data_IF_545869829945
#
_entry.id   IF_545869829945
#
_cell.length_a   1.000
_cell.length_b   1.000
_cell.length_c   1.000
_cell.angle_alpha   90.00
_cell.angle_beta   90.00
_cell.angle_gamma   90.00
#
_symmetry.space_group_name_H-M   'P 1'
#
loop_
_entity.id
_entity.type
_entity.pdbx_description
1 polymer ?
#
# COMPACT_ATOMS: atom_id res chain seq x y z
N UNK A 1 39.24 -32.56 -1.85
CA UNK A 1 37.95 -32.07 -2.31
C UNK A 1 37.75 -30.37 -2.17
N UNK A 2 36.49 -30.56 -3.50
CA UNK A 2 36.00 -29.17 -3.86
C UNK A 2 34.75 -28.77 -2.96
N UNK A 3 35.10 -27.93 -2.25
CA UNK A 3 33.88 -27.03 -1.07
C UNK A 3 32.83 -26.28 -2.58
N UNK A 4 31.93 -26.62 -2.02
CA UNK A 4 30.93 -26.02 -3.08
C UNK A 4 30.00 -25.11 -1.35
N UNK A 5 30.17 -24.29 -2.16
CA UNK A 5 29.26 -23.27 -0.89
C UNK A 5 28.20 -22.43 -2.00
N UNK A 6 26.72 -22.87 -1.63
CA UNK A 6 25.98 -22.14 -1.81
C UNK A 6 25.54 -20.69 -2.03
N UNK A 7 25.19 -20.09 -2.78
CA UNK A 7 24.96 -18.41 -2.51
C UNK A 7 24.03 -17.91 -2.21
N UNK A 8 23.08 -17.91 -1.30
CA UNK A 8 21.36 -17.52 -1.30
C UNK A 8 21.79 -15.71 -1.19
N UNK A 9 20.65 -15.64 -2.25
CA UNK A 9 20.63 -14.40 -2.18
C UNK A 9 18.96 -13.62 -1.68
N UNK A 10 19.29 -13.22 -0.38
CA UNK A 10 17.72 -13.00 0.62
C UNK A 10 17.49 -11.65 0.60
N UNK A 11 17.73 -10.73 -0.40
CA UNK A 11 17.28 -9.14 -1.00
C UNK A 11 16.45 -9.15 -2.23
N UNK A 12 16.33 -10.48 -2.20
CA UNK A 12 15.39 -10.32 -3.43
C UNK A 12 13.51 -10.82 -3.13
N UNK A 13 12.38 -9.35 -3.30
CA UNK A 13 11.03 -10.15 -3.37
C UNK A 13 10.95 -11.08 -4.41
N UNK A 14 10.13 -12.05 -3.84
CA UNK A 14 9.74 -13.73 -4.20
C UNK A 14 8.97 -13.48 -5.49
N UNK A 15 8.05 -12.11 -5.42
CA UNK A 15 7.34 -11.92 -6.64
C UNK A 15 8.04 -11.59 -8.16
N UNK A 16 9.30 -10.98 -8.28
CA UNK A 16 9.65 -10.98 -9.04
C UNK A 16 11.26 -11.60 -9.57
N UNK A 17 11.40 -12.40 -8.95
CA UNK A 17 12.58 -12.97 -9.16
C UNK A 17 13.00 -13.92 -10.65
N UNK A 18 13.84 -12.91 -11.23
CA UNK A 18 14.68 -12.98 -12.31
C UNK A 18 15.75 -13.88 -11.04
N UNK A 19 15.67 -15.12 -11.40
CA UNK A 19 16.91 -16.56 -11.13
C UNK A 19 18.21 -15.90 -11.63
N UNK A 20 19.31 -16.33 -10.57
CA UNK A 20 20.75 -16.06 -10.66
C UNK A 20 20.81 -16.74 -11.99
N UNK A 21 19.97 -17.99 -12.25
CA UNK A 21 20.44 -18.87 -13.39
C UNK A 21 19.63 -18.13 -15.05
N UNK A 22 18.92 -17.15 -15.19
CA UNK A 22 18.95 -16.04 -16.10
C UNK A 22 19.85 -14.99 -16.33
N UNK A 23 20.69 -15.98 -16.98
CA UNK A 23 21.89 -15.07 -17.61
C UNK A 23 22.21 -13.61 -18.45
N UNK A 24 21.05 -13.78 -18.77
CA UNK A 24 20.40 -12.15 -19.74
C UNK A 24 20.52 -10.88 -18.94
N UNK A 25 20.87 -10.49 -17.44
CA UNK A 25 19.96 -10.16 -16.96
C UNK A 25 21.46 -9.83 -15.43
N UNK A 26 22.63 -10.46 -15.57
CA UNK A 26 23.19 -10.46 -14.72
C UNK A 26 24.84 -10.66 -15.19
N UNK A 27 25.75 -10.09 -15.47
CA UNK A 27 27.42 -10.32 -15.33
C UNK A 27 27.96 -10.64 -14.48
N UNK A 28 28.82 -11.62 -13.93
CA UNK A 28 29.46 -12.36 -13.04
C UNK A 28 30.68 -12.02 -13.44
N UNK A 29 31.58 -11.85 -12.32
CA UNK A 29 32.80 -11.59 -13.01
C UNK A 29 33.69 -12.06 -11.51
N UNK A 30 34.85 -12.95 -11.05
CA UNK A 30 35.52 -13.53 -10.50
C UNK A 30 37.32 -12.69 -10.44
N UNK A 31 37.60 -12.03 -9.27
CA UNK A 31 38.78 -11.32 -9.70
C UNK A 31 39.27 -12.00 -9.03
N UNK A 32 39.51 -13.93 -8.99
CA UNK A 32 40.80 -14.26 -8.46
C UNK A 32 40.23 -15.91 -9.29
N UNK A 33 40.78 -16.63 -10.59
CA UNK A 33 40.53 -17.51 -11.50
C UNK A 33 40.36 -18.57 -11.30
N UNK A 34 40.71 -18.91 -9.72
CA UNK A 34 40.66 -20.20 -8.82
C UNK A 34 39.36 -20.17 -8.52
N UNK A 35 38.32 -19.31 -8.50
CA UNK A 35 37.00 -19.41 -8.04
C UNK A 35 36.28 -19.54 -9.32
N UNK A 36 35.27 -20.31 -8.86
CA UNK A 36 34.66 -20.25 -10.44
C UNK A 36 32.93 -20.31 -10.05
N UNK A 37 31.82 -20.25 -10.75
CA UNK A 37 30.56 -19.63 -10.42
C UNK A 37 30.05 -20.45 -11.55
N UNK A 38 29.21 -21.72 -11.02
CA UNK A 38 28.36 -22.49 -11.85
C UNK A 38 26.98 -22.25 -11.76
N UNK A 39 26.21 -21.29 -12.91
CA UNK A 39 25.34 -20.70 -12.96
C UNK A 39 23.42 -21.85 -12.85
N UNK A 40 24.11 -22.70 -13.30
CA UNK A 40 23.00 -24.21 -13.05
C UNK A 40 22.52 -24.53 -11.50
N UNK A 41 23.54 -24.40 -10.60
CA UNK A 41 23.26 -24.65 -9.61
C UNK A 41 23.36 -23.70 -8.59
N UNK A 42 23.61 -22.53 -9.00
CA UNK A 42 24.47 -21.69 -8.36
C UNK A 42 25.25 -21.44 -7.04
N UNK A 43 26.22 -22.17 -7.20
CA UNK A 43 27.15 -22.49 -6.56
C UNK A 43 28.74 -21.94 -6.88
N UNK A 44 29.40 -21.27 -6.16
CA UNK A 44 30.56 -21.13 -6.44
C UNK A 44 31.56 -22.68 -5.70
N UNK A 45 32.39 -22.83 -6.73
CA UNK A 45 33.60 -23.85 -6.36
C UNK A 45 34.75 -23.11 -6.55
N UNK A 46 36.19 -24.04 -5.41
CA UNK A 46 37.17 -23.38 -5.73
C UNK A 46 37.98 -24.47 -6.12
N UNK A 47 39.45 -24.16 -6.83
CA UNK A 47 39.87 -25.22 -7.35
C UNK A 47 41.23 -24.78 -7.25
N UNK A 48 41.98 -25.04 -5.82
CA UNK A 48 42.86 -24.63 -5.35
C UNK A 48 43.94 -25.49 -5.60
N UNK A 49 45.34 -25.30 -6.00
CA UNK A 49 46.52 -25.61 -6.18
C UNK A 49 47.06 -26.26 -4.71
N UNK A 50 48.47 -27.63 -5.09
CA UNK A 50 48.49 -28.11 -4.23
C UNK A 50 49.21 -27.64 -3.31
N UNK A 51 49.69 -26.08 -3.61
CA UNK A 51 50.63 -25.44 -2.87
C UNK A 51 49.67 -24.08 -2.27
N UNK A 52 48.73 -24.19 -2.93
CA UNK A 52 47.71 -23.08 -1.99
C UNK A 52 47.39 -23.13 -0.55
N UNK A 53 47.45 -22.79 0.15
CA UNK A 53 47.20 -22.35 2.02
C UNK A 53 46.00 -21.86 2.13
N UNK A 54 45.91 -20.36 1.22
CA UNK A 54 44.67 -19.53 1.36
C UNK A 54 44.65 -19.36 -0.05
N UNK A 55 43.18 -19.03 -0.13
CA UNK A 55 43.28 -17.96 -1.77
C UNK A 55 41.72 -16.94 -1.40
N UNK A 56 42.14 -15.97 -1.47
CA UNK A 56 41.10 -15.09 -1.60
C UNK A 56 40.28 -13.87 -3.00
N UNK A 57 39.19 -14.20 -3.12
CA UNK A 57 38.47 -13.22 -4.16
C UNK A 57 37.98 -12.82 -4.08
N UNK A 58 37.11 -11.96 -5.01
CA UNK A 58 35.74 -11.44 -4.84
C UNK A 58 34.80 -11.93 -5.61
N UNK A 59 33.16 -12.11 -5.85
CA UNK A 59 32.73 -12.08 -6.92
C UNK A 59 31.77 -11.09 -6.77
N UNK A 60 32.14 -10.58 -7.88
CA UNK A 60 31.34 -9.42 -8.63
C UNK A 60 29.66 -9.47 -9.74
N UNK A 61 29.02 -8.76 -8.78
CA UNK A 61 27.24 -9.49 -9.71
C UNK A 61 26.93 -8.08 -10.06
N UNK A 62 26.80 -7.79 -11.56
CA UNK A 62 26.19 -6.37 -11.96
C UNK A 62 25.10 -6.76 -12.33
N UNK A 63 23.95 -6.09 -12.08
CA UNK A 63 23.09 -6.30 -13.06
C UNK A 63 22.44 -5.12 -14.04
N UNK A 64 22.75 -5.83 -14.98
CA UNK A 64 22.56 -5.16 -16.18
C UNK A 64 20.70 -4.87 -16.55
N UNK A 65 20.57 -3.90 -16.02
CA UNK A 65 18.91 -3.56 -16.24
C UNK A 65 18.68 -3.09 -18.02
N UNK A 66 17.91 -3.34 -18.30
CA UNK A 66 17.90 -3.00 -19.83
C UNK A 66 17.07 -1.69 -19.89
N UNK A 67 18.07 -0.53 -20.64
CA UNK A 67 17.63 0.53 -20.58
C UNK A 67 15.96 0.81 -20.71
N UNK A 68 15.21 1.34 -20.00
CA UNK A 68 14.13 2.33 -20.65
C UNK A 68 14.45 3.34 -19.80
N UNK A 69 15.01 4.27 -20.48
CA UNK A 69 15.25 5.66 -20.40
C UNK A 69 15.79 6.65 -18.58
N UNK A 70 17.25 6.97 -19.36
CA UNK A 70 17.68 7.69 -18.53
C UNK A 70 18.30 7.32 -17.32
N UNK A 71 19.74 7.19 -17.54
CA UNK A 71 20.51 7.44 -16.37
C UNK A 71 19.98 6.12 -15.33
N UNK A 72 20.76 4.93 -15.55
CA UNK A 72 20.76 4.10 -14.49
C UNK A 72 21.92 3.33 -14.67
N UNK A 73 22.65 3.71 -13.59
CA UNK A 73 23.63 3.27 -13.17
C UNK A 73 24.06 1.75 -12.80
N UNK A 74 24.59 0.82 -13.09
CA UNK A 74 24.36 -0.58 -12.74
C UNK A 74 24.55 -0.86 -11.66
N UNK A 75 23.58 -1.95 -10.82
CA UNK A 75 23.44 -2.01 -9.90
C UNK A 75 24.89 -3.43 -9.26
N UNK A 76 25.95 -2.71 -8.77
CA UNK A 76 27.12 -4.03 -8.44
C UNK A 76 26.72 -4.37 -6.70
N UNK A 77 27.16 -5.96 -6.87
CA UNK A 77 27.43 -6.28 -5.41
C UNK A 77 28.47 -7.01 -6.09
N UNK A 78 29.18 -6.75 -4.34
CA UNK A 78 30.77 -7.89 -4.38
C UNK A 78 30.49 -8.64 -3.18
N UNK A 79 30.80 -9.64 -3.37
CA UNK A 79 31.39 -10.84 -2.17
C UNK A 79 32.66 -11.55 -2.28
N UNK A 80 32.99 -10.93 -1.19
CA UNK A 80 34.13 -11.31 -0.12
C UNK A 80 33.96 -13.27 -0.54
N UNK A 81 35.31 -13.88 -0.87
CA UNK A 81 35.42 -15.68 -1.25
C UNK A 81 36.63 -15.27 -0.61
N UNK A 82 36.33 -16.29 0.40
CA UNK A 82 37.81 -17.26 0.54
C UNK A 82 37.96 -18.28 0.75
N UNK A 83 38.73 -19.12 0.97
CA UNK A 83 39.37 -20.82 1.20
C UNK A 83 40.83 -20.38 1.50
N UNK A 84 40.73 -21.33 2.46
CA UNK A 84 42.29 -22.22 2.93
C UNK A 84 41.96 -23.63 3.05
N UNK A 85 43.28 -24.28 3.14
CA UNK A 85 43.51 -25.74 2.84
C UNK A 85 43.27 -26.04 4.35
N UNK A 86 43.39 -25.42 5.71
CA UNK A 86 43.37 -25.45 6.90
C UNK A 86 41.66 -26.08 7.39
N UNK A 87 41.53 -27.12 7.20
CA UNK A 87 40.23 -27.50 7.70
C UNK A 87 39.42 -27.06 9.42
N UNK A 88 39.86 -26.11 9.73
CA UNK A 88 39.86 -25.95 10.89
C UNK A 88 39.10 -24.40 10.91
N UNK A 89 38.20 -24.06 10.09
CA UNK A 89 37.32 -23.14 9.45
C UNK A 89 35.70 -23.07 9.51
N UNK A 90 34.93 -23.13 10.59
CA UNK A 90 33.71 -23.13 10.60
C UNK A 90 32.84 -21.99 10.12
N UNK A 91 31.30 -22.28 9.73
CA UNK A 91 30.56 -21.15 9.32
C UNK A 91 29.11 -20.77 10.17
N UNK A 92 28.78 -19.47 10.47
CA UNK A 92 27.92 -19.56 10.98
C UNK A 92 26.98 -18.96 9.88
N UNK A 93 25.97 -19.47 9.31
CA UNK A 93 25.18 -18.62 8.16
C UNK A 93 23.96 -18.04 8.85
N UNK A 94 23.54 -16.35 8.66
CA UNK A 94 23.04 -15.44 9.06
C UNK A 94 21.77 -15.92 8.05
N UNK A 95 20.63 -16.54 8.58
CA UNK A 95 19.40 -16.19 7.43
C UNK A 95 18.65 -15.31 7.78
N UNK A 96 18.81 -13.91 7.43
CA UNK A 96 17.65 -12.64 8.07
C UNK A 96 16.34 -12.47 7.55
N UNK A 97 15.71 -13.32 6.79
CA UNK A 97 14.59 -13.93 6.79
C UNK A 97 13.50 -12.46 6.47
N UNK A 98 14.29 -11.70 5.60
CA UNK A 98 13.47 -10.04 5.08
C UNK A 98 14.22 -9.28 6.09
N UNK A 99 15.30 -9.30 6.65
CA UNK A 99 15.42 -8.17 7.32
C UNK A 99 17.14 -8.14 6.50
N UNK A 100 17.95 -6.72 7.36
CA UNK A 100 19.15 -6.53 6.81
C UNK A 100 19.82 -7.51 6.73
N UNK A 101 20.92 -7.14 5.93
CA UNK A 101 21.93 -8.49 5.04
C UNK A 101 23.06 -8.60 6.22
N UNK A 102 23.19 -9.36 6.60
CA UNK A 102 24.72 -9.95 7.88
C UNK A 102 24.93 -10.94 7.03
N UNK A 103 26.39 -10.75 7.05
CA UNK A 103 27.94 -11.63 6.43
C UNK A 103 27.68 -12.92 7.09
N UNK A 104 28.39 -13.94 6.57
CA UNK A 104 28.56 -15.59 7.18
C UNK A 104 29.36 -14.67 7.85
N UNK A 105 29.63 -15.55 9.43
CA UNK A 105 30.93 -15.59 9.57
C UNK A 105 31.53 -16.51 10.48
N UNK A 106 32.59 -16.52 9.50
CA UNK A 106 34.00 -17.57 9.21
C UNK A 106 35.20 -17.54 10.35
N UNK A 107 35.14 -18.49 11.05
CA UNK A 107 36.32 -18.44 11.82
C UNK A 107 36.73 -20.01 12.13
N UNK A 108 38.28 -19.88 12.64
CA UNK A 108 38.66 -20.81 12.80
C UNK A 108 37.98 -22.15 14.10
N UNK A 109 37.92 -23.15 14.66
CA UNK A 109 37.72 -24.08 15.34
C UNK A 109 38.11 -23.29 16.70
N UNK A 110 37.54 -22.75 17.84
CA UNK A 110 37.82 -22.09 19.06
C UNK A 110 38.12 -20.58 18.86
N UNK A 111 38.17 -20.27 18.08
CA UNK A 111 38.38 -18.62 17.76
C UNK A 111 36.96 -17.89 17.98
N UNK A 112 36.99 -17.23 18.84
CA UNK A 112 36.37 -15.81 19.28
C UNK A 112 35.63 -15.71 18.43
N UNK A 113 34.14 -15.37 18.42
CA UNK A 113 32.82 -15.13 17.76
C UNK A 113 32.99 -13.89 17.86
N UNK A 114 32.58 -13.03 17.18
CA UNK A 114 31.89 -11.75 17.36
C UNK A 114 30.23 -11.40 17.17
N UNK A 115 29.19 -11.69 18.07
CA UNK A 115 28.29 -11.34 17.24
C UNK A 115 27.61 -9.98 16.55
N UNK A 116 26.90 -10.44 15.35
CA UNK A 116 26.93 -8.96 14.69
C UNK A 116 25.73 -8.48 15.37
N UNK A 117 25.42 -7.46 14.90
CA UNK A 117 24.34 -6.15 14.84
C UNK A 117 23.15 -6.41 14.74
N UNK A 118 21.99 -6.68 15.84
CA UNK A 118 20.64 -7.51 15.34
C UNK A 118 20.30 -6.86 14.19
N UNK A 119 19.74 -7.42 12.57
CA UNK A 119 19.08 -6.94 12.14
C UNK A 119 17.96 -6.37 11.74
N UNK A 120 17.57 -5.22 10.71
CA UNK A 120 16.24 -4.33 10.88
C UNK A 120 15.47 -5.24 9.52
N UNK A 121 14.10 -5.29 10.18
CA UNK A 121 13.28 -5.23 8.96
C UNK A 121 12.05 -4.10 9.11
N UNK A 122 11.84 -2.83 8.41
CA UNK A 122 10.33 -2.53 8.60
C UNK A 122 8.98 -2.78 9.23
N UNK A 123 8.42 -2.45 9.73
CA UNK A 123 7.08 -2.96 10.50
C UNK A 123 7.37 -3.76 11.24
N UNK A 124 8.70 -4.18 11.82
CA UNK A 124 8.64 -5.88 13.19
C UNK A 124 9.72 -5.45 13.91
N UNK A 125 9.66 -6.16 14.50
CA UNK A 125 10.78 -6.30 16.05
C UNK A 125 11.54 -7.58 15.21
N UNK A 126 13.02 -7.35 15.68
CA UNK A 126 13.45 -8.48 15.93
C UNK A 126 13.57 -9.64 16.78
N UNK A 127 12.98 -10.64 17.00
CA UNK A 127 12.65 -11.68 17.95
C UNK A 127 13.92 -12.71 18.81
N UNK A 128 14.58 -12.35 17.83
CA UNK A 128 16.57 -13.35 17.88
C UNK A 128 16.40 -14.21 16.97
N UNK A 129 17.58 -14.92 17.31
CA UNK A 129 18.23 -16.05 15.81
C UNK A 129 17.70 -17.51 16.50
N UNK A 130 17.45 -18.31 15.94
CA UNK A 130 16.86 -19.37 15.94
C UNK A 130 18.00 -20.61 15.20
N UNK A 131 18.33 -21.43 15.36
CA UNK A 131 18.84 -22.58 15.22
C UNK A 131 18.38 -23.78 13.88
N UNK A 132 16.86 -23.14 13.75
CA UNK A 132 16.24 -23.93 13.06
C UNK A 132 14.93 -22.94 12.22
N UNK A 133 14.98 -23.77 10.57
CA UNK A 133 13.86 -23.19 9.92
C UNK A 133 12.58 -23.01 10.70
N UNK A 134 11.99 -23.39 11.25
CA UNK A 134 10.86 -23.76 12.21
C UNK A 134 10.38 -22.59 13.26
N UNK A 135 11.86 -21.43 13.54
CA UNK A 135 11.93 -20.73 14.43
C UNK A 135 11.34 -22.00 15.83
N UNK A 136 11.64 -22.44 16.06
CA UNK A 136 11.44 -23.17 17.35
C UNK A 136 12.11 -23.39 18.69
N UNK A 137 13.87 -23.63 18.28
CA UNK A 137 14.91 -23.45 18.98
C UNK A 137 15.75 -22.51 18.55
N UNK A 138 15.45 -21.62 20.08
CA UNK A 138 16.46 -20.32 20.30
C UNK A 138 18.03 -20.76 19.97
N UNK A 139 18.70 -19.37 19.17
CA UNK A 139 20.00 -19.34 19.13
C UNK A 139 20.63 -18.51 19.32
N UNK A 140 21.69 -18.93 20.45
CA UNK A 140 22.72 -17.82 21.38
C UNK A 140 23.53 -18.12 20.55
N UNK A 141 24.38 -17.10 20.31
CA UNK A 141 25.83 -16.90 19.98
C UNK A 141 27.00 -17.15 20.63
N UNK A 142 27.59 -18.42 20.22
CA UNK A 142 28.61 -19.01 21.61
C UNK A 142 29.81 -17.83 21.28
N UNK A 143 30.77 -18.12 22.53
CA UNK A 143 31.88 -16.62 22.43
C UNK A 143 32.81 -17.54 21.75
N UNK A 144 33.08 -18.71 21.05
CA UNK A 144 33.72 -19.32 20.40
C UNK A 144 33.63 -20.27 19.64
N UNK A 145 33.31 -20.56 18.28
CA UNK A 145 33.06 -20.72 16.73
C UNK A 145 32.98 -22.45 17.37
N UNK A 146 32.25 -22.96 17.07
CA UNK A 146 32.00 -24.57 17.43
C UNK A 146 32.79 -25.25 16.44
N UNK A 147 33.02 -26.56 16.66
CA UNK A 147 33.18 -27.44 15.45
C UNK A 147 32.28 -28.03 14.20
N UNK A 148 30.93 -27.42 14.01
CA UNK A 148 29.95 -27.11 12.99
C UNK A 148 29.88 -26.32 12.74
N UNK A 149 29.72 -26.40 11.23
CA UNK A 149 28.90 -25.53 10.62
C UNK A 149 27.38 -24.84 10.77
N UNK A 150 26.94 -24.01 11.12
CA UNK A 150 25.83 -23.90 11.56
C UNK A 150 24.76 -22.89 10.91
N UNK A 151 23.56 -23.26 10.11
CA UNK A 151 22.70 -22.04 9.92
C UNK A 151 21.92 -21.19 11.28
N UNK A 152 21.70 -20.37 11.17
CA UNK A 152 20.82 -19.78 12.37
C UNK A 152 19.50 -18.32 11.44
N UNK A 153 18.56 -18.32 11.73
CA UNK A 153 16.98 -17.84 11.25
C UNK A 153 16.79 -16.71 12.16
N UNK A 154 16.26 -15.23 11.38
CA UNK A 154 16.18 -14.43 12.13
C UNK A 154 14.20 -14.76 12.58
N UNK A 155 13.80 -14.08 13.39
CA UNK A 155 12.57 -14.44 13.84
C UNK A 155 12.08 -12.86 14.10
N UNK A 156 11.12 -12.91 13.61
CA UNK A 156 10.30 -11.47 13.13
C UNK A 156 8.97 -11.43 13.93
N UNK A 157 8.42 -10.36 14.66
CA UNK A 157 7.02 -10.06 15.16
C UNK A 157 6.90 -8.76 14.72
N UNK A 158 5.61 -8.86 14.02
CA UNK A 158 4.71 -7.70 13.47
C UNK A 158 4.53 -6.49 14.72
N UNK A 159 5.10 -5.30 14.36
CA UNK A 159 4.63 -4.48 15.05
C UNK A 159 3.37 -4.00 15.14
N UNK A 160 3.17 -3.94 16.02
CA UNK A 160 1.10 -3.51 16.22
C UNK A 160 0.75 -2.29 16.43
N UNK A 161 1.70 -1.58 16.19
CA UNK A 161 1.45 0.01 15.83
C UNK A 161 2.08 0.86 14.81
N UNK A 162 2.06 -0.19 13.66
CA UNK A 162 2.52 0.16 12.20
C UNK A 162 1.63 1.12 12.33
N UNK A 163 2.38 2.50 11.44
CA UNK A 163 0.99 3.64 10.95
C UNK A 163 0.61 3.17 9.75
N UNK A 164 -1.02 4.00 9.32
CA UNK A 164 -1.73 3.89 8.18
C UNK A 164 -2.45 5.21 7.74
N UNK A 165 -3.06 5.55 7.00
CA UNK A 165 -3.52 6.85 6.61
C UNK A 165 -5.13 6.72 6.24
N UNK A 166 -5.68 7.51 6.84
CA UNK A 166 -7.14 7.36 6.44
C UNK A 166 -7.74 8.75 5.99
N UNK A 167 -8.02 9.28 4.61
CA UNK A 167 -8.29 10.31 3.87
C UNK A 167 -9.63 10.19 3.67
N UNK A 168 -10.25 11.06 3.60
CA UNK A 168 -12.05 11.71 3.87
C UNK A 168 -12.28 12.68 2.84
N UNK A 169 -12.53 12.79 1.16
CA UNK A 169 -12.64 13.01 0.79
C UNK A 169 -14.39 13.73 0.34
N UNK A 170 -14.99 15.01 0.17
CA UNK A 170 -15.95 15.58 -0.13
C UNK A 170 -16.20 16.21 -1.22
N UNK A 171 -17.35 15.82 -2.03
CA UNK A 171 -17.44 16.27 -3.73
C UNK A 171 -18.15 17.36 -3.16
N UNK A 172 -17.58 18.41 -4.24
CA UNK A 172 -17.82 19.88 -3.83
C UNK A 172 -19.02 20.21 -4.84
N UNK A 173 -20.07 20.98 -4.49
CA UNK A 173 -21.35 21.05 -5.71
C UNK A 173 -20.91 22.02 -6.59
N UNK A 174 -20.34 22.45 -7.12
CA UNK A 174 -19.71 23.33 -7.70
C UNK A 174 -19.02 22.92 -9.31
N UNK A 175 -17.95 22.18 -8.54
CA UNK A 175 -17.56 21.25 -9.20
C UNK A 175 -17.58 20.01 -9.65
N UNK A 176 -18.10 19.62 -8.81
CA UNK A 176 -18.50 18.25 -8.88
C UNK A 176 -16.85 17.49 -8.66
N UNK A 177 -16.15 17.97 -8.21
CA UNK A 177 -14.32 17.78 -7.84
C UNK A 177 -14.91 17.05 -6.12
N UNK A 178 -13.91 16.35 -5.79
CA UNK A 178 -13.62 15.84 -4.34
C UNK A 178 -12.34 16.58 -3.76
N UNK A 179 -12.43 17.80 -2.96
CA UNK A 179 -11.59 17.41 -1.93
C UNK A 179 -11.55 17.07 -0.50
N UNK A 180 -10.21 17.20 0.04
CA UNK A 180 -9.75 16.38 1.53
C UNK A 180 -10.57 17.57 2.53
N UNK A 181 -11.51 16.62 3.33
CA UNK A 181 -12.24 17.59 4.26
C UNK A 181 -11.26 17.04 5.47
N UNK A 182 -10.41 15.80 5.55
CA UNK A 182 -10.17 15.06 7.11
C UNK A 182 -9.61 14.26 6.56
N UNK A 183 -8.34 14.05 7.52
CA UNK A 183 -7.43 12.47 7.21
C UNK A 183 -6.96 12.57 8.57
N UNK A 184 -7.01 11.14 9.09
CA UNK A 184 -6.33 10.56 10.13
C UNK A 184 -4.90 9.52 9.78
N UNK A 185 -4.03 9.95 11.37
CA UNK A 185 -3.47 9.06 11.21
C UNK A 185 -3.44 7.86 12.11
N UNK A 186 -3.30 6.54 11.96
CA UNK A 186 -4.21 5.60 12.64
C UNK A 186 -3.15 4.55 13.05
N UNK A 187 -2.67 3.54 13.53
CA UNK A 187 -2.02 2.71 13.90
C UNK A 187 -2.51 1.59 13.75
N UNK A 188 -1.96 -0.17 13.25
CA UNK A 188 -2.26 -1.02 13.43
C UNK A 188 -1.12 -2.32 13.08
N UNK A 189 -1.82 -3.72 13.41
CA UNK A 189 -0.49 -4.43 13.52
C UNK A 189 0.04 -4.66 11.98
N UNK A 190 1.32 -4.48 11.66
CA UNK A 190 1.62 -4.97 10.26
C UNK A 190 1.27 -6.03 9.51
N UNK A 191 0.85 -6.46 8.44
CA UNK A 191 0.12 -7.17 7.61
C UNK A 191 -0.97 -7.50 7.53
N UNK A 192 -1.47 -7.18 9.10
CA UNK A 192 -3.20 -6.87 8.79
C UNK A 192 -3.94 -6.64 8.09
N UNK A 193 -5.19 -7.33 7.68
CA UNK A 193 -6.09 -5.98 7.51
C UNK A 193 -6.81 -5.46 8.27
N UNK A 194 -7.30 -4.11 8.66
CA UNK A 194 -8.01 -3.48 8.90
C UNK A 194 -9.31 -2.83 8.24
N UNK A 195 -10.56 -2.58 8.53
CA UNK A 195 -11.70 -2.31 8.28
C UNK A 195 -11.92 -0.69 9.15
N UNK A 196 -11.39 0.52 8.59
CA UNK A 196 -11.38 1.89 9.26
C UNK A 196 -12.65 2.24 9.48
N UNK A 197 -13.57 3.26 10.64
CA UNK A 197 -14.39 4.07 10.82
C UNK A 197 -14.85 4.62 9.60
N UNK A 198 -15.84 4.92 8.65
CA UNK A 198 -17.13 5.52 7.98
C UNK A 198 -17.12 6.70 8.51
N UNK A 199 -17.15 7.77 8.51
CA UNK A 199 -17.50 9.49 9.41
C UNK A 199 -18.72 9.41 8.52
N UNK A 200 -19.81 10.17 9.19
CA UNK A 200 -20.90 10.95 8.60
C UNK A 200 -20.84 12.31 8.43
N UNK A 201 -21.08 12.94 7.31
CA UNK A 201 -21.09 14.23 7.05
C UNK A 201 -22.52 14.49 6.53
N UNK A 202 -22.98 15.29 7.07
CA UNK A 202 -24.48 15.98 6.85
C UNK A 202 -24.42 16.24 5.27
N UNK A 203 -25.34 15.64 5.02
CA UNK A 203 -25.99 16.10 2.99
C UNK A 203 -24.96 15.29 2.47
N UNK A 204 -24.29 14.15 2.72
CA UNK A 204 -23.62 13.51 1.76
C UNK A 204 -23.74 11.67 2.21
N UNK A 205 -23.57 11.16 1.01
CA UNK A 205 -24.06 9.81 1.26
C UNK A 205 -22.72 8.91 1.47
N UNK A 206 -22.98 8.03 2.78
CA UNK A 206 -22.00 7.31 2.91
C UNK A 206 -21.60 6.22 1.72
N UNK A 207 -19.97 6.43 2.05
CA UNK A 207 -19.29 5.16 0.90
C UNK A 207 -19.47 3.64 1.32
N UNK A 208 -19.43 2.95 0.91
CA UNK A 208 -19.15 1.96 1.55
C UNK A 208 -17.70 1.46 1.97
N UNK A 209 -18.18 0.15 3.06
CA UNK A 209 -16.52 0.01 4.05
C UNK A 209 -15.96 -1.00 2.92
N UNK A 210 -14.37 0.26 3.27
CA UNK A 210 -13.23 -0.89 2.37
C UNK A 210 -12.47 -1.63 3.80
N UNK A 211 -11.71 -2.39 3.38
CA UNK A 211 -10.56 -2.67 3.83
C UNK A 211 -9.19 -2.09 3.15
N UNK A 212 -8.29 -2.01 4.22
CA UNK A 212 -7.10 -2.12 3.81
C UNK A 212 -5.79 -2.67 4.39
N UNK A 213 -4.66 -3.41 4.09
CA UNK A 213 -3.93 -4.01 4.43
C UNK A 213 -2.88 -3.16 4.79
N UNK A 214 -1.99 -3.18 6.27
CA UNK A 214 -1.28 -2.23 6.58
C UNK A 214 0.43 -2.76 5.97
N UNK A 215 1.04 -1.55 5.31
CA UNK A 215 2.24 -2.35 4.83
C UNK A 215 3.24 -2.19 5.45
N UNK A 216 4.23 -2.94 6.03
CA UNK A 216 5.45 -2.63 6.87
C UNK A 216 6.09 -1.79 6.91
N UNK A 217 6.22 -0.54 5.70
CA UNK A 217 6.95 0.39 5.88
C UNK A 217 6.20 1.68 6.24
N UNK A 218 5.06 1.94 6.88
CA UNK A 218 3.69 2.40 7.10
C UNK A 218 3.23 3.61 5.92
N UNK A 219 3.07 3.13 5.10
CA UNK A 219 2.57 3.93 3.29
C UNK A 219 1.21 3.74 3.11
N UNK A 220 0.43 2.57 3.82
CA UNK A 220 -0.62 2.55 3.60
C UNK A 220 -1.75 4.14 3.40
N UNK A 221 -2.81 4.39 2.77
CA UNK A 221 -3.62 4.85 2.96
C UNK A 221 -4.85 4.88 1.73
N UNK A 222 -5.99 4.67 2.45
CA UNK A 222 -7.22 4.31 2.27
C UNK A 222 -7.99 5.92 2.43
N UNK A 223 -9.00 5.39 1.29
CA UNK A 223 -9.65 7.39 0.60
C UNK A 223 -10.96 6.52 0.36
N UNK A 224 -11.56 7.36 1.30
CA UNK A 224 -13.02 7.60 1.10
C UNK A 224 -13.90 8.53 0.91
N UNK A 225 -14.84 8.75 -0.43
CA UNK A 225 -14.86 9.45 -1.21
C UNK A 225 -16.86 9.61 -1.18
N UNK A 226 -17.01 11.02 -0.21
CA UNK A 226 -18.63 10.97 0.08
C UNK A 226 -19.25 11.96 -1.25
N UNK A 227 -20.31 11.29 -1.83
CA UNK A 227 -20.95 11.91 -2.90
C UNK A 227 -22.11 12.71 -2.04
N UNK A 228 -22.73 14.11 -2.66
CA UNK A 228 -23.04 14.95 -2.08
C UNK A 228 -24.96 14.19 -2.52
N UNK A 229 -25.63 14.24 -1.89
CA UNK A 229 -27.45 13.63 -1.75
C UNK A 229 -27.73 14.25 -2.78
N UNK A 230 -28.81 13.59 -3.52
CA UNK A 230 -29.63 13.92 -4.43
C UNK A 230 -31.27 14.21 -3.58
N UNK A 231 -31.44 15.19 -3.44
CA UNK A 231 -32.86 15.40 -2.90
C UNK A 231 -33.90 16.28 -4.24
N UNK A 232 -35.09 15.80 -4.48
CA UNK A 232 -36.16 16.70 -5.10
C UNK A 232 -36.91 17.82 -4.51
N UNK A 233 -36.80 18.95 -5.40
CA UNK A 233 -37.93 20.06 -4.91
C UNK A 233 -38.98 20.01 -5.94
N UNK A 234 -40.22 19.80 -5.45
CA UNK A 234 -41.79 20.01 -6.35
C UNK A 234 -42.54 20.84 -6.05
N UNK A 235 -42.91 21.96 -7.59
CA UNK A 235 -43.44 22.79 -7.25
C UNK A 235 -45.37 22.34 -7.62
N UNK A 236 -45.73 22.40 -6.76
CA UNK A 236 -47.56 21.60 -7.28
C UNK A 236 -48.27 23.09 -7.65
N UNK A 237 -48.85 23.26 -8.77
CA UNK A 237 -49.99 24.51 -9.05
C UNK A 237 -51.12 23.66 -8.34
N UNK A 238 -51.48 22.83 -7.26
CA UNK A 238 -52.78 22.82 -6.49
C UNK A 238 -54.07 22.48 -7.09
N UNK A 239 -54.94 22.79 -6.58
CA UNK A 239 -56.37 22.76 -7.04
C UNK A 239 -57.08 23.86 -8.43
N UNK A 240 -55.85 24.38 -8.77
CA UNK A 240 -56.30 25.19 -10.08
C UNK A 240 -55.72 24.45 -11.51
N UNK A 241 -55.03 23.18 -10.93
CA UNK A 241 -54.54 22.55 -12.25
C UNK A 241 -53.25 23.07 -13.14
N UNK A 242 -52.58 21.83 -13.50
CA UNK A 242 -51.80 22.28 -14.19
C UNK A 242 -50.66 20.97 -13.45
N UNK A 243 -49.18 20.66 -14.76
CA UNK A 243 -48.27 19.83 -14.39
C UNK A 243 -47.61 20.71 -13.40
N UNK A 244 -47.02 19.43 -12.67
CA UNK A 244 -46.17 19.37 -11.57
C UNK A 244 -44.26 19.83 -11.83
N UNK A 245 -43.71 20.72 -11.58
CA UNK A 245 -42.50 21.17 -12.03
C UNK A 245 -41.59 20.36 -10.93
N UNK A 246 -40.61 19.15 -11.02
CA UNK A 246 -39.83 18.90 -10.15
C UNK A 246 -38.51 18.93 -10.65
N UNK A 247 -37.64 19.34 -9.80
CA UNK A 247 -35.92 19.31 -9.87
C UNK A 247 -35.21 18.23 -9.17
N UNK A 248 -34.19 17.87 -9.83
CA UNK A 248 -33.40 17.20 -8.73
C UNK A 248 -32.16 17.83 -8.58
N UNK A 249 -31.98 18.47 -7.07
CA UNK A 249 -30.76 19.21 -6.77
C UNK A 249 -29.70 18.36 -5.92
N UNK A 250 -28.64 18.52 -6.16
CA UNK A 250 -27.78 18.00 -4.87
C UNK A 250 -27.97 18.66 -3.93
N UNK A 251 -27.66 18.65 -2.21
CA UNK A 251 -27.63 18.71 -0.96
C UNK A 251 -26.85 20.67 -1.20
N UNK A 252 -27.65 21.71 -0.68
CA UNK A 252 -26.65 22.98 -0.72
C UNK A 252 -27.07 23.55 -2.55
N UNK A 253 -27.34 22.40 -3.09
CA UNK A 253 -27.96 23.95 -4.51
C UNK A 253 -28.71 24.28 -4.29
N UNK A 254 -28.99 25.25 -5.22
CA UNK A 254 -29.93 26.64 -5.21
C UNK A 254 -31.42 26.14 -5.45
N UNK A 255 -32.10 26.69 -5.08
CA UNK A 255 -33.79 26.21 -5.36
C UNK A 255 -33.92 27.95 -5.88
N UNK A 256 -34.43 27.44 -7.06
CA UNK A 256 -35.16 28.55 -7.80
C UNK A 256 -36.72 28.60 -8.13
N UNK A 257 -37.53 29.30 -7.32
CA UNK A 257 -38.96 29.06 -7.04
C UNK A 257 -39.31 29.37 -8.66
N UNK A 258 -40.57 28.52 -9.68
CA UNK A 258 -41.05 28.98 -10.90
C UNK A 258 -42.04 30.14 -10.52
N UNK A 259 -42.21 31.03 -11.30
CA UNK A 259 -43.46 31.48 -11.77
C UNK A 259 -44.93 30.93 -12.38
N UNK A 260 -45.89 30.51 -11.47
CA UNK A 260 -47.23 30.11 -11.64
C UNK A 260 -48.01 31.14 -12.52
N UNK A 261 -48.73 30.33 -13.59
CA UNK A 261 -49.53 31.22 -14.31
C UNK A 261 -51.12 30.43 -14.40
N UNK A 262 -52.24 30.29 -14.24
CA UNK A 262 -53.25 30.43 -14.30
C UNK A 262 -54.20 31.20 -14.95
N UNK A 263 -55.36 30.72 -15.85
CA UNK A 263 -56.51 31.25 -16.49
C UNK A 263 -57.52 31.67 -15.37
N UNK A 264 -57.85 32.82 -14.78
CA UNK A 264 -58.75 33.59 -13.69
C UNK A 264 -58.17 32.91 -13.02
N UNK A 265 -57.04 33.12 -12.80
CA UNK A 265 -56.53 33.57 -11.29
C UNK A 265 -55.22 33.91 -10.90
N UNK A 266 -55.08 34.75 -9.92
CA UNK A 266 -53.96 35.43 -9.33
C UNK A 266 -52.74 34.44 -8.77
N UNK A 267 -51.55 34.33 -8.81
CA UNK A 267 -50.69 33.18 -8.12
C UNK A 267 -50.38 34.51 -7.38
N UNK A 268 -50.49 34.39 -5.56
CA UNK A 268 -50.31 34.90 -4.18
C UNK A 268 -49.10 34.67 -3.60
N UNK A 269 -48.45 33.49 -4.44
CA UNK A 269 -47.14 32.66 -3.29
C UNK A 269 -47.36 31.35 -3.45
N UNK A 270 -46.56 30.55 -2.33
CA UNK A 270 -46.14 29.17 -1.84
C UNK A 270 -47.24 29.00 -1.09
N UNK A 271 -47.16 28.10 0.00
CA UNK A 271 -47.81 27.42 0.60
C UNK A 271 -47.05 27.63 2.04
N UNK A 272 -46.03 27.77 1.58
CA UNK A 272 -44.96 27.95 2.93
C UNK A 272 -43.85 28.99 1.77
N UNK A 273 -42.88 29.88 3.05
CA UNK A 273 -41.53 30.41 2.31
C UNK A 273 -40.61 29.09 1.96
N UNK A 274 -40.23 29.49 0.45
CA UNK A 274 -39.32 28.57 -0.29
C UNK A 274 -38.10 29.13 0.11
N UNK A 275 -37.14 27.71 1.22
CA UNK A 275 -35.68 27.74 1.32
C UNK A 275 -34.62 28.21 -0.19
N UNK A 276 -33.60 29.12 0.02
CA UNK A 276 -32.88 29.24 -0.88
C UNK A 276 -31.97 28.47 -1.22
N UNK A 277 -31.82 26.81 -0.27
CA UNK A 277 -30.97 26.16 -0.87
C UNK A 277 -31.78 24.31 -0.65
N UNK A 278 -30.96 23.40 -1.52
CA UNK A 278 -31.54 22.08 -0.85
C UNK A 278 -30.84 21.40 0.48
N UNK A 279 -31.71 20.70 1.03
CA UNK A 279 -31.85 20.58 2.25
C UNK A 279 -31.59 18.79 2.10
N UNK A 280 -31.54 18.10 3.48
CA UNK A 280 -31.32 17.18 3.40
C UNK A 280 -32.83 15.67 3.08
N UNK A 281 -34.21 16.69 2.93
CA UNK A 281 -35.35 15.97 2.68
C UNK A 281 -35.76 16.56 1.15
N UNK A 282 -36.71 15.29 1.13
CA UNK A 282 -37.49 16.38 -0.31
C UNK A 282 -38.58 17.13 -0.38
N UNK A 283 -38.53 18.47 -0.53
CA UNK A 283 -39.72 19.67 -0.61
C UNK A 283 -40.26 19.42 -1.67
N UNK A 284 -41.57 19.85 -1.25
CA UNK A 284 -42.97 20.39 -1.74
C UNK A 284 -43.63 21.45 -1.68
N UNK A 285 -43.79 22.33 -2.56
CA UNK A 285 -44.53 23.74 -2.13
C UNK A 285 -45.94 23.79 -3.07
N UNK A 286 -46.73 24.16 -2.62
CA UNK A 286 -47.86 23.73 -3.39
C UNK A 286 -48.76 25.46 -3.24
N UNK A 287 -49.23 25.55 -4.44
CA UNK A 287 -49.29 27.28 -4.92
C UNK A 287 -50.69 27.62 -4.30
N UNK A 288 -50.41 28.82 -4.15
CA UNK A 288 -51.64 29.91 -3.17
C UNK A 288 -52.03 30.54 -4.49
N UNK A 289 -53.74 30.57 -5.06
CA UNK A 289 -54.60 31.08 -5.91
C UNK A 289 -55.53 32.41 -5.36
N UNK A 290 -55.58 32.92 -6.26
CA UNK A 290 -57.13 34.00 -5.70
C UNK A 290 -57.43 34.37 -7.03
N UNK A 291 -58.86 33.87 -6.56
CA UNK A 291 -60.04 34.02 -8.10
C UNK A 291 -60.09 35.08 -8.55
N UNK A 292 -59.70 35.49 -10.09
CA UNK A 292 -59.77 36.96 -10.52
C UNK A 292 -61.21 37.58 -10.60
N UNK A 293 -62.00 38.03 -10.20
CA UNK A 293 -63.11 38.64 -9.98
C UNK A 293 -63.57 39.12 -11.25
N UNK A 294 -62.86 39.08 -12.35
CA UNK A 294 -63.16 39.83 -14.21
C UNK A 294 -63.23 38.94 -15.10
N UNK A 295 -62.97 37.74 -14.30
CA UNK A 295 -62.72 36.78 -15.82
C UNK A 295 -63.74 36.91 -16.74
N UNK A 296 -63.49 37.10 -18.22
CA UNK A 296 -64.51 37.46 -18.93
C UNK A 296 -65.54 36.09 -19.22
N UNK A 297 -66.51 36.13 -19.66
CA UNK A 297 -66.68 34.52 -20.36
C UNK A 297 -67.10 35.17 -21.85
N UNK A 298 -67.60 34.04 -22.97
CA UNK A 298 -68.75 34.43 -23.92
C UNK A 298 -70.23 33.75 -24.11
N UNK A 299 -70.65 34.47 -24.04
CA UNK A 299 -72.01 33.21 -24.33
C UNK A 299 -72.26 33.33 -26.20
N UNK A 300 -72.76 32.26 -26.55
CA UNK A 300 -72.89 31.81 -27.76
C UNK A 300 -74.00 31.58 -27.98
N UNK A 301 -75.37 31.99 -28.73
CA UNK A 301 -76.39 31.63 -29.03
C UNK A 301 -76.50 30.44 -30.06
N UNK A 302 -77.00 29.41 -30.27
CA UNK A 302 -76.79 28.76 -31.18
C UNK A 302 -78.29 28.95 -31.87
#
# INVERSE_FOLDING_TARGET
GQEKQAIYNDDYDSNKAESLTNRKNFDIRMTNDKFTYDPKTNTVSVNPEKDDKKLEGEMIITWIRYPLAFSSRPIQRTISLYWDNLRDGYVIVPYTNGGTYINIINAKFEAKVEKPADPVKPGYDFAGWYSDEALTEAYEFPESMPAADTNIYAKWVAKADTPYRVEYYTEQLRSGEYELAEAEELTGTTESLVTPEIKEYVGYRMPAEQEIKISADGSSVLRYYYALENHTVTFDPGEVGGEKITYDLKYGGTIIAPMMAAKGYTFTGWDSEVVSNMGTENLVYTAQWTKNPDTAYRVEYY
#
